data_IF_355771458331
#
_entry.id   IF_355771458331
#
_cell.length_a   1.000
_cell.length_b   1.000
_cell.length_c   1.000
_cell.angle_alpha   90.00
_cell.angle_beta   90.00
_cell.angle_gamma   90.00
#
_symmetry.space_group_name_H-M   'P 1'
#
loop_
_entity.id
_entity.type
_entity.pdbx_description
1 polymer ?
#
# COMPACT_ATOMS: atom_id res chain seq x y z
N UNK A 1 4.69 -16.94 -2.86
CA UNK A 1 5.43 -15.91 -1.73
C UNK A 1 6.03 -16.46 -0.83
N UNK A 2 7.61 -15.28 -0.71
CA UNK A 2 8.49 -16.11 0.88
C UNK A 2 7.07 -16.15 2.11
N UNK A 3 6.56 -15.61 2.52
CA UNK A 3 5.74 -15.67 3.66
C UNK A 3 4.81 -17.01 3.92
N UNK A 4 4.38 -17.04 2.55
CA UNK A 4 3.31 -18.60 2.48
C UNK A 4 4.24 -20.07 2.41
N UNK A 5 5.42 -19.69 1.88
CA UNK A 5 6.54 -21.41 1.94
C UNK A 5 6.60 -20.89 3.39
N UNK A 6 7.22 -19.99 4.49
CA UNK A 6 7.46 -20.10 5.77
C UNK A 6 5.95 -20.30 6.34
N UNK A 7 4.70 -20.33 6.49
CA UNK A 7 3.58 -20.71 6.65
C UNK A 7 3.24 -19.17 7.81
N UNK A 8 3.80 -17.89 7.17
CA UNK A 8 3.35 -16.48 7.70
C UNK A 8 1.71 -16.38 7.44
N UNK A 9 1.04 -16.24 8.15
CA UNK A 9 -0.01 -15.60 7.65
C UNK A 9 0.18 -14.02 7.50
N UNK A 10 -0.36 -13.29 6.25
CA UNK A 10 -0.85 -12.07 6.08
C UNK A 10 -1.51 -11.51 5.45
N UNK A 11 -1.98 -10.32 5.33
CA UNK A 11 -2.34 -9.78 4.30
C UNK A 11 -1.93 -8.38 4.33
N UNK A 12 -2.42 -8.23 2.80
CA UNK A 12 -1.99 -6.63 2.50
C UNK A 12 -2.98 -5.84 2.26
N UNK A 13 -2.59 -4.35 2.87
CA UNK A 13 -3.52 -3.44 3.39
C UNK A 13 -3.11 -2.31 2.55
N UNK A 14 -3.07 -0.88 3.32
CA UNK A 14 -2.61 0.23 2.52
C UNK A 14 -3.46 0.75 1.26
N UNK A 15 -2.17 1.46 0.64
CA UNK A 15 -2.39 1.75 -0.98
C UNK A 15 -2.94 0.84 -1.96
N UNK A 16 -1.98 -0.57 -1.57
CA UNK A 16 -2.03 -1.39 -2.26
C UNK A 16 -3.88 -2.37 -2.32
N UNK A 17 -4.10 -2.06 -1.12
CA UNK A 17 -5.34 -2.59 -0.57
C UNK A 17 -6.26 -1.35 -1.30
N UNK A 18 -6.44 -0.09 -1.15
CA UNK A 18 -7.34 0.89 -2.21
C UNK A 18 -7.30 0.83 -3.71
N UNK A 19 -5.61 0.96 -4.12
CA UNK A 19 -5.80 0.39 -5.87
C UNK A 19 -6.72 -0.30 -6.20
N UNK A 20 -6.51 -2.33 -5.47
CA UNK A 20 -7.32 -3.02 -5.82
C UNK A 20 -9.00 -2.80 -5.53
N UNK A 21 -9.52 -2.28 -4.37
CA UNK A 21 -11.19 -1.88 -4.23
C UNK A 21 -11.50 -0.47 -5.20
N UNK A 22 -10.56 0.94 -4.99
CA UNK A 22 -11.16 1.97 -5.57
C UNK A 22 -10.37 2.64 -7.07
N UNK A 23 -10.39 3.56 -6.71
CA UNK A 23 -9.32 4.52 -8.27
C UNK A 23 -7.95 3.99 -7.55
N UNK A 24 -7.21 3.70 -8.50
CA UNK A 24 -5.45 3.61 -8.52
C UNK A 24 -5.09 4.71 -7.64
N UNK A 25 -3.90 4.95 -7.30
CA UNK A 25 -2.58 5.83 -6.67
C UNK A 25 -1.39 5.40 -6.98
N UNK A 26 -0.57 6.19 -7.12
CA UNK A 26 0.83 5.89 -6.84
C UNK A 26 1.18 5.97 -5.58
N UNK A 27 1.79 4.43 -5.48
CA UNK A 27 2.28 3.90 -4.16
C UNK A 27 3.39 3.57 -4.31
N UNK A 28 4.81 4.14 -3.30
CA UNK A 28 5.99 3.86 -3.02
C UNK A 28 6.15 2.65 -2.08
N UNK A 29 5.09 2.18 -1.29
CA UNK A 29 5.32 1.14 -0.29
C UNK A 29 4.15 0.39 -0.58
N UNK A 30 4.26 -0.92 0.04
CA UNK A 30 3.85 -2.16 0.19
C UNK A 30 3.28 -2.32 1.44
N UNK A 31 2.32 -2.33 2.12
CA UNK A 31 1.75 -2.53 3.48
C UNK A 31 1.04 -3.69 3.20
N UNK A 32 1.93 -4.52 4.80
CA UNK A 32 1.07 -5.50 5.17
C UNK A 32 1.42 -6.12 6.58
N UNK A 33 -0.12 -6.03 6.83
CA UNK A 33 -0.16 -7.46 8.25
C UNK A 33 0.30 -8.31 8.43
N UNK A 34 1.03 -9.05 9.12
CA UNK A 34 1.77 -10.26 9.32
C UNK A 34 1.38 -10.50 10.65
N UNK A 35 1.20 -11.92 10.64
CA UNK A 35 1.27 -13.08 12.01
C UNK A 35 2.62 -13.33 12.46
N UNK A 36 2.88 -12.69 13.45
CA UNK A 36 4.08 -12.99 13.77
C UNK A 36 4.45 -13.22 15.14
N UNK A 37 3.85 -13.27 16.37
CA UNK A 37 3.72 -13.73 17.86
C UNK A 37 4.26 -15.11 18.18
N UNK A 38 5.46 -14.64 19.16
CA UNK A 38 6.13 -15.76 19.18
C UNK A 38 7.13 -16.33 18.05
N UNK A 39 7.33 -15.42 16.91
CA UNK A 39 8.09 -16.28 15.93
C UNK A 39 9.61 -16.05 15.96
N UNK A 40 10.40 -16.17 16.14
CA UNK A 40 12.23 -15.79 16.29
C UNK A 40 12.25 -14.95 15.05
N UNK A 41 12.68 -13.23 15.50
CA UNK A 41 13.28 -12.30 14.98
C UNK A 41 14.17 -13.03 13.78
N UNK A 42 15.42 -13.50 14.27
CA UNK A 42 16.32 -14.18 13.31
C UNK A 42 15.60 -14.80 12.30
N UNK A 43 14.55 -15.91 11.96
CA UNK A 43 14.67 -16.78 11.11
C UNK A 43 13.60 -15.70 10.42
N UNK A 44 12.80 -14.51 10.90
CA UNK A 44 11.54 -13.82 10.20
C UNK A 44 12.81 -12.95 9.21
N UNK A 45 14.46 -12.21 9.78
CA UNK A 45 14.84 -11.63 9.30
C UNK A 45 15.59 -12.22 7.98
N UNK A 46 15.96 -13.81 7.84
CA UNK A 46 16.60 -14.50 7.24
C UNK A 46 15.97 -14.96 5.97
N UNK A 47 14.23 -14.62 6.12
CA UNK A 47 13.22 -15.39 4.86
C UNK A 47 13.84 -13.90 4.05
N UNK A 48 14.13 -13.22 3.79
CA UNK A 48 14.21 -11.21 3.08
C UNK A 48 15.62 -11.75 2.34
N UNK A 49 16.93 -12.49 3.10
CA UNK A 49 17.91 -12.46 2.41
C UNK A 49 18.12 -13.52 1.26
N UNK A 50 19.01 -13.47 0.42
CA UNK A 50 19.75 -12.05 0.40
C UNK A 50 19.51 -10.69 -0.47
N UNK A 51 17.91 -10.94 -1.04
CA UNK A 51 17.62 -9.36 -1.91
C UNK A 51 16.97 -8.39 -1.82
N UNK A 52 16.72 -8.45 -0.17
CA UNK A 52 16.38 -7.60 0.79
C UNK A 52 17.00 -7.05 2.10
N UNK A 53 17.25 -5.78 2.52
CA UNK A 53 17.61 -5.38 3.21
C UNK A 53 16.38 -5.62 5.06
N UNK A 54 16.60 -6.14 5.80
CA UNK A 54 15.84 -6.32 6.84
C UNK A 54 17.01 -5.97 8.55
N UNK A 55 16.53 -5.30 9.08
CA UNK A 55 17.08 -5.10 10.05
C UNK A 55 16.31 -6.20 11.62
N UNK A 56 17.10 -7.07 12.14
CA UNK A 56 16.72 -8.43 12.77
C UNK A 56 16.43 -7.40 13.90
N UNK A 57 17.13 -6.29 14.84
CA UNK A 57 16.99 -5.80 15.68
C UNK A 57 15.61 -5.06 15.67
N UNK A 58 15.13 -4.42 14.34
CA UNK A 58 13.71 -3.48 14.01
C UNK A 58 12.95 -4.57 13.98
N UNK A 59 12.98 -5.96 13.43
CA UNK A 59 12.20 -7.16 13.30
C UNK A 59 11.38 -7.50 14.44
N UNK A 60 12.61 -7.73 16.20
CA UNK A 60 12.96 -8.17 17.01
C UNK A 60 11.81 -6.90 17.92
N UNK A 61 11.98 -6.17 17.78
CA UNK A 61 11.26 -4.81 18.88
C UNK A 61 9.86 -4.77 18.06
N UNK A 62 9.65 -5.18 16.59
CA UNK A 62 8.13 -5.09 16.55
C UNK A 62 7.64 -6.13 16.35
N UNK A 63 7.76 -7.35 16.47
CA UNK A 63 7.22 -8.52 17.35
C UNK A 63 6.94 -8.32 18.49
N UNK A 64 8.27 -7.84 19.50
CA UNK A 64 7.78 -7.68 21.06
C UNK A 64 6.71 -6.55 21.09
N UNK A 65 6.60 -5.80 20.37
CA UNK A 65 5.64 -4.46 20.60
C UNK A 65 4.33 -4.40 19.94
N UNK A 66 3.95 -5.07 19.13
CA UNK A 66 2.79 -5.53 18.24
C UNK A 66 3.19 -3.82 17.59
N UNK A 67 4.62 -3.83 16.82
CA UNK A 67 4.80 -2.33 15.87
C UNK A 67 4.84 -2.84 14.52
N UNK A 68 5.88 -1.68 14.08
CA UNK A 68 6.25 -1.98 12.75
C UNK A 68 7.69 -2.11 11.99
N UNK A 69 7.71 -2.92 11.33
CA UNK A 69 9.62 -2.58 10.44
C UNK A 69 9.41 -2.65 8.86
N UNK A 70 10.35 -2.12 8.35
CA UNK A 70 10.79 -2.03 7.05
C UNK A 70 11.38 -2.78 6.12
N UNK A 71 10.99 -3.32 5.48
CA UNK A 71 11.96 -4.23 4.29
C UNK A 71 12.43 -3.93 3.26
N UNK A 72 13.44 -3.32 2.62
CA UNK A 72 14.08 -2.96 1.55
C UNK A 72 14.47 -3.89 0.28
N UNK A 73 13.63 -4.15 -0.56
CA UNK A 73 14.56 -4.84 -1.52
C UNK A 73 15.10 -4.24 -2.89
N UNK A 74 16.56 -4.60 -2.53
CA UNK A 74 17.84 -4.05 -2.54
C UNK A 74 17.80 -3.99 -4.16
N UNK A 75 17.33 -4.46 -5.10
CA UNK A 75 17.57 -4.53 -6.85
C UNK A 75 16.58 -3.81 -7.12
N UNK A 76 15.42 -3.77 -6.63
CA UNK A 76 14.33 -2.93 -7.16
C UNK A 76 13.73 -1.79 -6.14
N UNK A 77 14.44 -1.46 -5.24
CA UNK A 77 14.68 0.02 -4.02
C UNK A 77 12.75 -0.04 -3.75
N UNK A 78 12.13 -1.31 -3.56
CA UNK A 78 10.59 -1.24 -3.52
C UNK A 78 10.70 -1.86 -2.20
N UNK A 79 10.33 -0.59 -1.08
CA UNK A 79 9.93 -0.64 0.75
C UNK A 79 8.84 -1.78 0.95
N UNK A 80 8.70 -3.05 2.15
CA UNK A 80 7.27 -2.88 2.54
C UNK A 80 7.48 -2.91 3.55
N UNK A 81 6.45 -2.42 4.30
CA UNK A 81 5.88 -1.89 5.47
C UNK A 81 5.37 -3.27 6.38
N UNK A 82 6.12 -4.25 7.01
CA UNK A 82 5.65 -5.01 8.11
C UNK A 82 5.07 -4.47 9.26
N UNK A 83 3.65 -4.64 9.61
CA UNK A 83 2.71 -4.24 10.60
C UNK A 83 2.53 -6.00 11.07
N UNK A 84 3.11 -5.50 12.93
CA UNK A 84 2.94 -6.97 13.48
C UNK A 84 1.34 -6.96 14.00
N UNK A 85 0.14 -7.97 13.46
CA UNK A 85 -0.71 -7.94 13.86
C UNK A 85 -0.88 -7.95 15.53
N UNK A 86 -1.63 -6.95 15.63
CA UNK A 86 -1.96 -6.79 17.40
C UNK A 86 -2.74 -7.80 17.87
N UNK A 87 -2.47 -8.11 18.46
CA UNK A 87 -3.56 -9.73 19.83
C UNK A 87 -4.88 -8.63 19.81
N UNK A 88 -5.79 -8.01 19.90
CA UNK A 88 -6.66 -7.04 20.10
C UNK A 88 -8.42 -7.98 19.42
N UNK A 89 -9.46 -7.89 19.96
CA UNK A 89 -10.56 -8.79 19.75
C UNK A 89 -10.68 -8.14 17.82
N UNK A 90 -10.83 -7.07 17.53
CA UNK A 90 -10.86 -6.53 16.51
C UNK A 90 -9.69 -6.63 15.44
N UNK A 91 -8.60 -6.51 15.74
CA UNK A 91 -7.34 -6.85 14.91
C UNK A 91 -7.83 -8.62 14.81
N UNK A 92 -8.04 -9.48 15.65
CA UNK A 92 -8.44 -10.38 15.04
C UNK A 92 -9.29 -10.94 14.14
N UNK A 93 -10.41 -10.48 14.49
CA UNK A 93 -11.33 -10.08 13.08
C UNK A 93 -11.19 -9.78 11.93
N UNK A 94 -10.72 -8.77 12.16
CA UNK A 94 -10.02 -8.20 10.65
C UNK A 94 -9.01 -8.76 9.86
N UNK A 95 -8.16 -9.44 10.20
CA UNK A 95 -7.61 -10.02 9.98
C UNK A 95 -7.89 -11.84 9.46
N UNK A 96 -9.41 -12.56 9.99
CA UNK A 96 -9.69 -13.24 9.96
C UNK A 96 -11.11 -13.07 8.48
N UNK A 97 -11.33 -11.84 8.12
CA UNK A 97 -12.03 -11.69 7.16
C UNK A 97 -11.16 -10.91 5.80
N UNK A 98 -10.23 -11.41 5.83
CA UNK A 98 -9.24 -11.63 4.72
C UNK A 98 -9.51 -12.17 3.85
N UNK A 99 -9.31 -11.57 2.40
CA UNK A 99 -9.80 -12.10 0.86
C UNK A 99 -8.87 -12.52 0.55
N UNK A 100 -8.62 -14.31 0.02
CA UNK A 100 -7.25 -14.25 -1.06
C UNK A 100 -8.23 -13.55 -2.18
N UNK A 101 -7.43 -13.00 -3.02
CA UNK A 101 -7.76 -12.38 -4.48
C UNK A 101 -6.47 -12.34 -5.41
N UNK A 102 -7.25 -12.33 -6.62
CA UNK A 102 -6.43 -12.30 -7.54
C UNK A 102 -5.32 -11.43 -7.73
N UNK A 103 -3.86 -11.26 -8.24
CA UNK A 103 -2.84 -9.85 -7.89
C UNK A 103 -2.41 -10.32 -9.40
N UNK A 104 -2.09 -9.31 -10.18
CA UNK A 104 -0.86 -9.74 -11.65
C UNK A 104 0.20 -10.78 -11.01
N UNK A 105 -0.36 -11.63 -11.90
CA UNK A 105 0.82 -12.86 -12.34
C UNK A 105 1.11 -13.72 -10.79
N UNK A 106 0.19 -13.18 -9.63
CA UNK A 106 -0.27 -14.56 -8.26
C UNK A 106 -1.44 -14.14 -7.54
N UNK A 107 -2.12 -14.63 -6.47
CA UNK A 107 -3.07 -14.79 -5.75
C UNK A 107 -2.43 -13.98 -4.20
N UNK A 108 -2.77 -13.09 -3.57
CA UNK A 108 -2.50 -12.78 -2.33
C UNK A 108 -3.64 -12.43 -1.24
N UNK A 109 -3.23 -12.63 -0.18
CA UNK A 109 -4.75 -12.13 0.88
C UNK A 109 -4.37 -10.64 0.96
N UNK A 110 -5.89 -10.28 0.89
CA UNK A 110 -6.08 -8.83 1.08
C UNK A 110 -7.12 -8.51 2.04
N UNK A 111 -6.85 -7.18 3.04
CA UNK A 111 -7.73 -6.96 3.86
C UNK A 111 -9.34 -6.52 3.31
N UNK A 112 -10.20 -6.57 3.65
CA UNK A 112 -11.64 -6.50 3.31
C UNK A 112 -11.43 -5.01 3.52
N UNK A 113 -12.70 -4.78 1.94
CA UNK A 113 -12.76 -3.37 2.10
C UNK A 113 -13.57 -2.02 3.59
N UNK A 114 -13.85 -3.08 3.89
CA UNK A 114 -14.95 -2.57 5.48
C UNK A 114 -13.97 -1.89 6.48
N UNK A 115 -12.86 -3.29 6.45
CA UNK A 115 -11.81 -3.21 7.51
C UNK A 115 -10.73 -1.89 6.96
N UNK A 116 -10.40 -1.97 6.11
CA UNK A 116 -9.62 -1.12 5.10
C UNK A 116 -10.49 0.61 5.19
N UNK A 117 -11.46 0.61 5.33
CA UNK A 117 -12.41 1.69 5.97
C UNK A 117 -11.67 2.55 7.19
N UNK A 118 -12.81 1.01 7.86
CA UNK A 118 -12.17 1.43 9.64
C UNK A 118 -11.23 1.68 9.68
N UNK A 119 -9.70 1.44 9.25
CA UNK A 119 -8.02 1.50 9.19
C UNK A 119 -7.90 2.46 9.08
N UNK A 120 -8.40 2.66 7.83
CA UNK A 120 -7.98 4.21 7.43
C UNK A 120 -8.97 5.47 8.13
N UNK A 121 -10.06 5.39 8.48
CA UNK A 121 -10.37 6.02 9.49
C UNK A 121 -9.70 6.45 10.61
N UNK A 122 -9.62 4.90 11.55
CA UNK A 122 -8.60 5.45 12.90
C UNK A 122 -7.12 6.30 12.47
N UNK A 123 -6.24 5.93 11.44
CA UNK A 123 -5.42 6.57 11.34
C UNK A 123 -5.73 7.94 10.58
N UNK A 124 -6.51 8.40 10.21
CA UNK A 124 -6.69 9.78 9.99
C UNK A 124 -7.06 10.32 10.90
N UNK A 125 -7.87 10.02 12.48
CA UNK A 125 -8.33 10.32 13.64
C UNK A 125 -6.80 11.05 14.47
N UNK A 126 -5.90 9.62 14.42
CA UNK A 126 -4.84 9.97 14.78
C UNK A 126 -3.64 10.77 14.41
N UNK A 127 -3.53 11.31 13.29
CA UNK A 127 -2.47 11.76 12.26
C UNK A 127 -3.25 13.32 11.85
N UNK A 128 -4.07 13.15 11.97
CA UNK A 128 -5.38 14.42 11.09
C UNK A 128 -4.89 14.60 9.16
N UNK A 129 -4.75 13.01 8.71
CA UNK A 129 -4.25 13.19 7.44
C UNK A 129 -5.50 13.10 6.51
N UNK A 130 -5.60 14.30 5.61
CA UNK A 130 -6.71 14.57 4.93
C UNK A 130 -6.32 13.37 3.47
N UNK A 131 -5.24 12.94 3.84
CA UNK A 131 -4.85 12.01 2.59
C UNK A 131 -5.86 10.92 2.63
N UNK A 132 -5.31 10.23 3.96
CA UNK A 132 -6.80 9.21 4.76
C UNK A 132 -7.90 8.88 4.05
N UNK A 133 -8.41 10.56 4.60
CA UNK A 133 -9.95 11.16 4.40
C UNK A 133 -10.21 10.74 2.85
N UNK A 134 -9.63 11.00 2.31
CA UNK A 134 -9.94 10.99 0.37
C UNK A 134 -9.95 9.62 -0.19
N UNK A 135 -8.63 8.71 0.71
CA UNK A 135 -9.02 7.24 0.04
C UNK A 135 -9.90 6.13 0.98
N UNK A 136 -10.54 6.74 1.87
CA UNK A 136 -12.12 6.46 2.88
C UNK A 136 -13.27 7.12 1.80
N UNK A 137 -13.19 8.15 0.87
CA UNK A 137 -13.86 8.96 0.31
C UNK A 137 -14.24 8.04 -0.74
N UNK A 138 -12.91 7.97 -1.70
CA UNK A 138 -12.83 6.94 -2.71
C UNK A 138 -13.37 5.45 -2.33
N UNK A 139 -13.08 4.78 -1.46
CA UNK A 139 -13.57 3.39 -1.08
C UNK A 139 -15.09 3.39 -1.25
N UNK A 140 -15.60 4.64 -0.34
CA UNK A 140 -17.00 4.45 -0.59
C UNK A 140 -17.89 5.01 -1.42
N UNK A 141 -17.45 5.75 -2.74
CA UNK A 141 -18.10 5.53 -4.06
C UNK A 141 -17.79 4.67 -5.06
N UNK A 142 -16.78 3.77 -4.49
CA UNK A 142 -16.30 2.29 -5.37
C UNK A 142 -17.44 1.84 -4.88
N UNK A 143 -17.70 1.40 -3.64
CA UNK A 143 -19.01 0.56 -2.57
C UNK A 143 -20.12 0.82 -3.63
N UNK A 144 -20.40 2.08 -3.52
CA UNK A 144 -22.12 2.60 -4.35
C UNK A 144 -21.95 2.33 -6.00
N UNK A 145 -20.51 2.60 -6.44
CA UNK A 145 -21.35 2.41 -7.60
C UNK A 145 -21.15 0.72 -8.00
N UNK A 146 -20.42 -0.07 -7.18
CA UNK A 146 -20.23 -1.43 -7.40
C UNK A 146 -21.98 -1.93 -6.81
N UNK A 147 -22.38 -1.56 -6.31
CA UNK A 147 -23.74 -2.00 -5.27
C UNK A 147 -25.03 -1.63 -6.70
N UNK A 148 -24.55 -0.12 -7.34
CA UNK A 148 -25.85 0.31 -8.42
C UNK A 148 -25.75 -0.69 -9.82
N UNK A 149 -24.34 -1.21 -10.26
CA UNK A 149 -24.06 -1.56 -11.15
C UNK A 149 -24.76 -3.20 -11.07
N UNK A 150 -24.30 -3.60 -9.76
CA UNK A 150 -25.25 -5.02 -9.47
C UNK A 150 -26.76 -5.42 -9.25
N UNK A 151 -27.16 -4.22 -8.85
CA UNK A 151 -28.62 -3.73 -8.37
C UNK A 151 -29.63 -3.50 -9.98
N UNK A 152 -29.01 -3.30 -10.92
CA UNK A 152 -29.74 -2.94 -12.09
C UNK A 152 -30.51 -1.88 -12.00
N UNK A 153 -30.36 -1.14 -11.07
CA UNK A 153 -31.34 0.32 -10.69
C UNK A 153 -30.99 1.61 -11.09
N UNK A 154 -31.65 2.29 -11.96
CA UNK A 154 -31.42 3.57 -12.32
C UNK A 154 -31.36 4.14 -11.00
N UNK A 155 -29.80 5.05 -10.43
CA UNK A 155 -30.41 6.23 -9.61
C UNK A 155 -30.56 7.72 -9.84
N UNK A 156 -31.49 8.38 -9.17
CA UNK A 156 -31.99 9.78 -9.20
C UNK A 156 -31.11 9.92 -7.87
N UNK A 157 -30.63 11.34 -7.56
CA UNK A 157 -30.03 12.12 -7.18
C UNK A 157 -29.87 11.66 -5.65
N UNK A 158 -28.66 12.04 -5.70
CA UNK A 158 -28.59 13.01 -4.32
C UNK A 158 -27.13 13.82 -4.44
N UNK A 159 -28.03 14.87 -4.30
CA UNK A 159 -26.92 16.40 -4.37
C UNK A 159 -26.32 16.75 -2.93
N UNK A 160 -25.05 16.90 -2.88
CA UNK A 160 -24.45 17.91 -2.22
C UNK A 160 -24.10 17.62 -0.33
N UNK A 161 -23.00 17.48 0.48
CA UNK A 161 -22.72 17.74 1.03
C UNK A 161 -21.26 17.74 1.08
N UNK A 162 -20.90 18.51 0.90
CA UNK A 162 -19.51 18.94 1.42
C UNK A 162 -18.60 20.11 0.76
N UNK A 163 -18.55 21.27 1.10
CA UNK A 163 -18.23 22.63 0.92
C UNK A 163 -16.77 22.62 1.18
N UNK A 164 -15.77 22.61 0.47
CA UNK A 164 -14.97 23.72 0.72
C UNK A 164 -13.30 23.94 -0.33
N UNK A 165 -13.58 24.64 -1.40
CA UNK A 165 -13.19 24.51 -2.45
C UNK A 165 -11.38 24.02 -2.25
N UNK A 166 -10.67 23.31 -2.79
CA UNK A 166 -9.52 22.73 -2.94
C UNK A 166 -9.38 23.58 -4.55
N UNK A 167 -8.04 24.26 -4.61
CA UNK A 167 -7.71 24.84 -6.31
C UNK A 167 -7.83 22.75 -7.14
N UNK A 168 -8.82 23.13 -7.89
CA UNK A 168 -9.05 21.49 -8.13
C UNK A 168 -8.96 22.16 -9.96
N UNK A 169 -7.71 21.79 -10.49
CA UNK A 169 -6.94 21.83 -12.06
C UNK A 169 -7.92 21.18 -13.09
N UNK A 170 -9.18 19.77 -12.55
CA UNK A 170 -9.92 19.36 -13.37
C UNK A 170 -11.35 19.53 -12.89
N UNK A 171 -11.66 19.32 -14.47
CA UNK A 171 -13.26 19.55 -14.40
C UNK A 171 -13.88 18.55 -13.85
N UNK A 172 -15.24 19.16 -13.01
CA UNK A 172 -16.50 18.01 -12.42
C UNK A 172 -16.71 16.85 -13.81
N UNK A 173 -16.79 17.06 -15.02
CA UNK A 173 -17.00 16.30 -16.41
C UNK A 173 -16.24 15.53 -16.41
N UNK A 174 -14.54 15.51 -16.08
CA UNK A 174 -13.28 15.23 -16.59
C UNK A 174 -13.00 13.92 -15.43
N UNK A 175 -13.24 14.23 -13.99
CA UNK A 175 -12.96 13.87 -13.15
C UNK A 175 -14.26 12.70 -13.12
N UNK A 176 -15.46 13.09 -13.17
CA UNK A 176 -16.65 11.64 -13.36
C UNK A 176 -16.16 10.56 -14.75
N UNK A 177 -15.66 10.88 -15.96
CA UNK A 177 -15.43 10.11 -16.76
C UNK A 177 -14.04 9.83 -16.16
N UNK A 178 -12.87 10.29 -15.63
CA UNK A 178 -11.68 9.34 -14.76
C UNK A 178 -12.04 8.05 -13.65
N UNK A 179 -13.29 8.72 -13.27
CA UNK A 179 -13.75 7.87 -12.16
C UNK A 179 -14.85 6.49 -12.56
N UNK A 180 -15.22 6.97 -13.81
CA UNK A 180 -16.13 6.09 -14.49
C UNK A 180 -15.04 4.50 -14.74
N UNK A 181 -14.20 5.14 -15.56
CA UNK A 181 -12.80 4.60 -16.14
C UNK A 181 -12.50 3.76 -15.34
N UNK A 182 -12.43 4.20 -13.95
CA UNK A 182 -11.43 3.23 -13.11
C UNK A 182 -12.50 2.29 -12.54
N UNK A 183 -13.72 2.33 -12.67
CA UNK A 183 -14.52 1.73 -11.98
C UNK A 183 -14.63 0.41 -13.03
N UNK A 184 -15.06 0.80 -14.29
CA UNK A 184 -14.95 0.01 -15.19
C UNK A 184 -13.80 -1.10 -15.14
N UNK A 185 -12.65 -1.03 -14.90
CA UNK A 185 -11.65 -2.01 -14.85
C UNK A 185 -11.48 -2.81 -14.15
N UNK A 186 -10.85 -4.48 -14.43
CA UNK A 186 -10.72 -5.23 -13.09
C UNK A 186 -10.27 -4.75 -12.04
N UNK A 187 -10.35 -5.83 -10.93
CA UNK A 187 -9.50 -5.07 -9.67
C UNK A 187 -7.90 -5.63 -9.69
N UNK A 188 -7.52 -6.32 -10.47
CA UNK A 188 -6.25 -6.84 -10.46
C UNK A 188 -5.55 -5.59 -11.28
N UNK A 189 -6.34 -5.01 -12.67
CA UNK A 189 -5.87 -3.93 -13.50
C UNK A 189 -5.50 -3.05 -12.75
N UNK A 190 -6.29 -2.32 -11.93
CA UNK A 190 -5.99 -1.13 -11.32
C UNK A 190 -5.17 -0.91 -10.33
N UNK A 191 -4.25 -2.28 -9.75
CA UNK A 191 -3.25 -2.60 -9.23
C UNK A 191 -2.14 -2.82 -10.05
N UNK A 192 -2.32 -3.09 -11.24
CA UNK A 192 -1.02 -2.98 -11.89
C UNK A 192 -1.22 -1.43 -12.56
N UNK A 193 -1.86 -0.52 -12.94
CA UNK A 193 -1.80 0.92 -12.74
C UNK A 193 -1.34 1.89 -11.99
N UNK A 194 -1.68 1.36 -10.60
CA UNK A 194 -0.89 1.62 -9.26
C UNK A 194 0.98 1.52 -9.39
N UNK A 195 1.38 -0.13 -9.94
CA UNK A 195 2.07 -0.05 -9.79
C UNK A 195 3.38 0.61 -10.98
N UNK A 196 2.88 0.81 -12.26
CA UNK A 196 3.26 1.53 -13.67
C UNK A 196 3.38 3.06 -13.30
N UNK A 197 2.39 3.41 -11.93
CA UNK A 197 2.64 4.57 -11.73
C UNK A 197 3.92 5.12 -10.77
N UNK A 198 4.59 4.39 -10.20
CA UNK A 198 5.41 4.15 -9.19
C UNK A 198 6.83 4.37 -10.67
N UNK A 199 6.77 2.82 -11.33
CA UNK A 199 7.85 2.62 -12.07
C UNK A 199 8.12 4.08 -13.31
N UNK A 200 6.91 4.63 -13.90
CA UNK A 200 7.14 6.01 -14.29
C UNK A 200 8.19 6.89 -13.54
N UNK A 201 7.56 7.41 -12.36
CA UNK A 201 7.71 8.15 -11.23
C UNK A 201 8.96 7.98 -10.89
N UNK A 202 9.63 6.49 -11.06
CA UNK A 202 11.00 5.82 -10.49
C UNK A 202 11.93 6.29 -11.59
N UNK A 203 11.68 6.03 -12.62
CA UNK A 203 12.27 6.33 -14.44
C UNK A 203 12.37 7.25 -14.67
N UNK A 204 11.37 8.90 -14.56
CA UNK A 204 11.52 9.74 -14.25
C UNK A 204 13.08 10.46 -13.25
N UNK A 205 12.76 10.30 -11.99
CA UNK A 205 13.67 10.52 -10.97
C UNK A 205 14.97 9.78 -11.31
N UNK A 206 14.98 9.16 -11.68
CA UNK A 206 16.46 7.86 -12.16
C UNK A 206 17.24 8.75 -13.21
N UNK A 207 16.25 9.25 -14.54
CA UNK A 207 16.52 10.32 -15.62
C UNK A 207 16.95 11.41 -15.11
N UNK A 208 16.47 12.49 -13.83
CA UNK A 208 17.13 13.30 -13.42
C UNK A 208 18.50 13.32 -12.66
N UNK A 209 18.99 12.39 -12.25
CA UNK A 209 20.33 12.46 -11.93
C UNK A 209 21.15 12.71 -12.60
N UNK A 210 22.57 13.00 -11.76
CA UNK A 210 23.78 13.56 -12.54
C UNK A 210 24.41 12.41 -13.64
N UNK A 211 24.67 12.57 -14.49
CA UNK A 211 25.56 11.70 -15.36
C UNK A 211 26.80 11.47 -14.92
N UNK A 212 27.05 10.33 -15.12
CA UNK A 212 28.41 9.56 -14.57
C UNK A 212 28.97 9.66 -13.13
N UNK A 213 27.75 9.23 -12.17
CA UNK A 213 27.44 9.06 -11.20
C UNK A 213 28.03 7.77 -11.50
N UNK A 214 28.91 7.07 -10.11
CA UNK A 214 29.20 5.56 -9.54
C UNK A 214 27.60 4.77 -9.27
N UNK A 215 27.47 3.57 -10.07
CA UNK A 215 26.62 2.80 -9.79
C UNK A 215 25.73 2.74 -8.65
N UNK A 216 26.58 2.34 -7.58
CA UNK A 216 26.34 2.25 -6.15
C UNK A 216 25.85 3.74 -5.73
N UNK A 217 26.81 4.70 -6.13
CA UNK A 217 26.13 6.08 -5.19
C UNK A 217 25.11 6.93 -5.97
N UNK A 218 24.67 6.14 -7.72
CA UNK A 218 23.44 6.44 -8.29
C UNK A 218 22.26 5.76 -7.45
N UNK A 219 22.21 4.15 -7.03
CA UNK A 219 21.59 3.94 -6.48
C UNK A 219 21.10 4.11 -5.18
N UNK A 220 22.20 4.67 -4.06
CA UNK A 220 22.34 5.20 -2.84
C UNK A 220 21.07 6.56 -3.14
N UNK A 221 21.51 7.45 -3.75
CA UNK A 221 20.71 8.76 -4.08
C UNK A 221 18.72 8.52 -4.18
N UNK A 222 19.12 7.55 -5.15
CA UNK A 222 17.66 7.39 -5.60
C UNK A 222 17.06 6.59 -4.49
N UNK A 223 17.58 5.75 -3.65
CA UNK A 223 16.70 4.94 -2.73
C UNK A 223 16.50 6.38 -1.52
N UNK A 224 17.96 7.49 -1.12
CA UNK A 224 17.28 8.57 -0.11
C UNK A 224 16.28 9.11 -0.36
N UNK A 225 16.38 9.58 -2.25
CA UNK A 225 15.38 10.28 -2.19
C UNK A 225 13.67 9.80 -2.22
N UNK A 226 13.21 8.74 -2.14
CA UNK A 226 12.43 8.06 -2.09
C UNK A 226 11.98 7.23 -0.63
N UNK A 227 12.64 7.22 0.40
CA UNK A 227 13.43 6.25 1.87
C UNK A 227 13.68 7.44 2.91
N UNK A 228 14.97 7.97 1.87
CA UNK A 228 15.11 9.39 3.02
C UNK A 228 16.34 8.16 4.20
N UNK A 229 16.14 8.41 5.03
CA UNK A 229 17.21 7.19 6.42
C UNK A 229 17.39 6.18 5.97
N UNK A 230 16.12 5.48 5.29
CA UNK A 230 16.22 4.14 5.29
C UNK A 230 17.77 3.84 4.14
N UNK A 231 17.84 4.63 3.59
CA UNK A 231 18.98 4.51 2.48
C UNK A 231 20.28 4.19 3.39
N UNK A 232 20.68 5.23 4.30
CA UNK A 232 21.73 5.19 5.01
C UNK A 232 22.05 3.67 5.63
N UNK A 233 20.78 3.01 6.14
CA UNK A 233 20.75 1.64 6.68
C UNK A 233 20.95 0.58 6.00
N UNK A 234 20.29 0.60 4.83
CA UNK A 234 20.30 -0.03 3.34
C UNK A 234 21.58 -0.54 2.53
N UNK A 235 22.03 0.61 2.27
CA UNK A 235 23.16 1.01 1.63
C UNK A 235 24.06 1.51 2.02
N UNK A 236 24.85 1.66 2.83
CA UNK A 236 25.67 1.84 3.40
C UNK A 236 26.92 2.79 2.39
N UNK A 237 27.44 3.81 2.42
CA UNK A 237 28.39 4.27 1.56
C UNK A 237 29.74 3.72 1.76
N UNK A 238 30.52 2.97 0.67
CA UNK A 238 31.52 2.36 0.90
C UNK A 238 32.42 3.64 1.03
#
# INVERSE_FOLDING_TARGET
MRLERAGIPYMLTGSIALSYYAQPRMTRDIDLVAELSGRDSKAVAALFAPDYYVAEADVGRAIATGGMFNVLHLGKLVKLDFIVRKDTPYRRQEFERRRRVPMPGFEAWIVSREDLILSKLAWAKDSGSEMQLRDVRALLRAARIASILSAGRKISRYRNCCGKASMQDTTPEFRKMVEQGYASMAPEERVRVCTEMFDTAFALVEASMPEGLDPGERRFRLCERFYGDLAARALPRR
#
